data_IF_682676161915
#
_entry.id   IF_682676161915
#
_cell.length_a   1.000
_cell.length_b   1.000
_cell.length_c   1.000
_cell.angle_alpha   90.00
_cell.angle_beta   90.00
_cell.angle_gamma   90.00
#
_symmetry.space_group_name_H-M   'P 1'
#
loop_
_entity.id
_entity.type
_entity.pdbx_description
1 polymer ?
#
# COMPACT_ATOMS: atom_id res chain seq x y z
N UNK A 1 34.82 49.38 42.04
CA UNK A 1 34.48 47.43 41.88
C UNK A 1 32.94 47.69 41.81
N UNK A 2 32.35 47.34 40.93
CA UNK A 2 32.21 46.12 40.40
C UNK A 2 31.11 45.11 41.42
N UNK A 3 29.97 45.32 41.34
CA UNK A 3 29.02 44.09 40.45
C UNK A 3 28.66 42.85 41.53
N UNK A 4 27.67 42.75 41.89
CA UNK A 4 27.36 41.23 42.20
C UNK A 4 24.96 41.65 41.81
N UNK A 5 24.86 41.67 40.95
CA UNK A 5 23.69 41.35 40.25
C UNK A 5 23.56 40.26 40.18
N UNK A 6 23.18 38.94 40.92
CA UNK A 6 22.86 37.69 40.83
C UNK A 6 22.24 37.43 39.66
N UNK A 7 22.71 37.71 38.26
CA UNK A 7 21.84 37.24 37.05
C UNK A 7 21.58 35.72 37.30
N UNK A 8 19.99 35.71 37.69
CA UNK A 8 18.92 34.75 37.42
C UNK A 8 19.24 34.70 35.32
N UNK A 9 20.13 34.05 34.96
CA UNK A 9 20.10 33.48 33.52
C UNK A 9 19.17 32.81 33.29
N UNK A 10 17.91 32.47 32.96
CA UNK A 10 16.69 31.43 32.89
C UNK A 10 17.32 31.07 31.72
N UNK A 11 18.02 30.58 31.17
CA UNK A 11 18.90 29.78 30.11
C UNK A 11 17.55 28.91 29.68
N UNK A 12 16.14 29.91 29.09
CA UNK A 12 15.18 28.84 28.20
C UNK A 12 15.77 28.22 27.36
N UNK A 13 16.12 26.88 27.54
CA UNK A 13 16.46 25.75 26.82
C UNK A 13 15.42 26.16 25.78
N UNK A 14 15.46 26.70 24.88
CA UNK A 14 14.33 26.05 23.37
C UNK A 14 14.77 24.84 23.18
N UNK A 15 14.12 24.06 24.07
CA UNK A 15 14.48 22.24 22.78
C UNK A 15 12.97 22.92 21.88
N UNK A 16 13.66 23.30 21.20
CA UNK A 16 12.62 23.19 19.56
C UNK A 16 13.31 21.54 19.46
N UNK A 17 12.03 20.83 20.07
CA UNK A 17 12.15 19.54 19.55
C UNK A 17 11.64 19.79 18.26
N UNK A 18 12.68 19.43 17.12
CA UNK A 18 12.40 19.20 15.92
C UNK A 18 11.44 18.70 15.72
N UNK A 19 9.69 18.75 15.69
CA UNK A 19 8.62 17.80 15.43
C UNK A 19 8.71 17.89 13.73
N UNK A 20 9.23 16.51 13.47
CA UNK A 20 9.28 16.32 12.24
C UNK A 20 7.62 16.59 11.48
N UNK A 21 7.10 17.48 10.63
CA UNK A 21 6.26 17.77 9.97
C UNK A 21 5.88 16.53 9.26
N UNK A 22 4.20 16.78 9.12
CA UNK A 22 3.36 15.31 8.74
C UNK A 22 3.83 14.77 7.35
N UNK A 23 3.80 16.22 6.43
CA UNK A 23 4.95 15.95 5.32
C UNK A 23 5.80 14.81 5.16
N UNK A 24 6.82 15.62 6.06
CA UNK A 24 8.14 14.88 6.04
C UNK A 24 8.33 13.28 6.38
N UNK A 25 7.33 13.20 7.32
CA UNK A 25 7.18 11.57 7.77
C UNK A 25 6.67 10.70 6.85
N UNK A 26 5.67 11.04 5.89
CA UNK A 26 4.81 10.94 4.70
C UNK A 26 6.10 10.62 3.77
N UNK A 27 6.95 11.83 3.45
CA UNK A 27 8.11 11.63 2.54
C UNK A 27 9.09 10.92 3.28
N UNK A 28 9.59 10.66 3.99
CA UNK A 28 10.39 9.41 4.71
C UNK A 28 10.11 8.02 4.87
N UNK A 29 8.26 7.76 4.65
CA UNK A 29 7.77 6.69 4.39
C UNK A 29 8.13 6.49 3.12
N UNK A 30 8.38 7.04 2.25
CA UNK A 30 8.22 6.67 0.65
C UNK A 30 9.96 6.68 0.33
N UNK A 31 10.35 6.96 1.47
CA UNK A 31 12.00 6.73 1.10
C UNK A 31 12.43 5.38 1.88
N UNK A 32 11.60 5.16 2.98
CA UNK A 32 11.92 3.84 3.40
C UNK A 32 11.16 2.64 2.58
N UNK A 33 10.15 2.61 1.81
CA UNK A 33 9.16 1.91 1.02
C UNK A 33 10.44 1.41 -0.31
N UNK A 34 10.97 2.56 -0.80
CA UNK A 34 12.20 2.54 -1.99
C UNK A 34 13.40 1.36 -1.29
N UNK A 35 13.35 1.56 -0.23
CA UNK A 35 14.58 0.64 0.21
C UNK A 35 14.34 -0.53 -0.03
N UNK A 36 13.26 -1.44 0.11
CA UNK A 36 12.45 -2.52 0.20
C UNK A 36 11.53 -2.98 -1.49
N UNK A 37 12.02 -2.44 -2.71
CA UNK A 37 11.15 -2.74 -3.74
C UNK A 37 11.73 -3.77 -3.94
N UNK A 38 12.79 -4.32 -4.00
CA UNK A 38 13.48 -5.74 -4.16
C UNK A 38 13.11 -6.81 -3.21
N UNK A 39 12.69 -6.65 -2.04
CA UNK A 39 12.26 -7.21 -0.89
C UNK A 39 10.76 -8.35 -1.02
N UNK A 40 9.89 -7.68 -1.99
CA UNK A 40 8.54 -8.20 -2.53
C UNK A 40 8.38 -7.70 -0.78
N UNK A 41 6.72 -7.48 -1.56
CA UNK A 41 5.60 -6.38 -1.06
C UNK A 41 4.55 -7.42 -0.53
N UNK A 42 3.88 -7.77 0.56
CA UNK A 42 2.60 -8.51 1.23
C UNK A 42 1.35 -7.48 1.57
N UNK A 43 0.29 -7.43 0.94
CA UNK A 43 -0.56 -6.90 2.05
C UNK A 43 -1.85 -7.19 1.33
N UNK A 44 -2.96 -6.70 2.33
CA UNK A 44 -4.64 -7.00 1.89
C UNK A 44 -5.23 -5.67 2.09
N UNK A 45 -5.73 -5.67 0.29
CA UNK A 45 -6.61 -4.17 -0.19
C UNK A 45 -8.20 -4.70 -0.15
N UNK A 46 -8.63 -4.56 0.58
CA UNK A 46 -10.12 -4.36 0.56
C UNK A 46 -10.90 -3.16 -0.27
N UNK A 47 -11.50 -3.42 -1.42
CA UNK A 47 -12.60 -2.69 -1.84
C UNK A 47 -13.91 -2.89 -1.61
N UNK A 48 -14.55 -1.80 -0.73
CA UNK A 48 -15.67 -1.80 -0.42
C UNK A 48 -16.33 -0.77 -1.17
N UNK A 49 -17.46 -1.09 -2.09
CA UNK A 49 -18.87 -0.88 -2.58
C UNK A 49 -19.92 -1.09 -1.92
N UNK A 50 -20.59 0.36 -1.94
CA UNK A 50 -21.85 0.53 -1.07
C UNK A 50 -22.82 -0.65 -1.11
N UNK A 51 -23.41 -1.12 -2.41
CA UNK A 51 -24.24 -2.43 -2.86
C UNK A 51 -23.98 -3.52 -2.82
N UNK A 52 -22.44 -3.72 -2.93
CA UNK A 52 -22.44 -4.78 -3.31
C UNK A 52 -21.43 -5.87 -2.31
N UNK A 53 -20.74 -4.78 -1.04
CA UNK A 53 -20.69 -5.76 -0.63
C UNK A 53 -18.87 -5.26 -0.43
N UNK A 54 -18.05 -5.48 0.52
CA UNK A 54 -16.41 -5.84 0.35
C UNK A 54 -16.07 -6.86 -0.23
N UNK A 55 -14.36 -6.83 -1.07
CA UNK A 55 -14.02 -7.52 -1.94
C UNK A 55 -12.45 -7.63 -1.15
N UNK A 56 -12.17 -8.63 -0.69
CA UNK A 56 -10.64 -8.65 -0.23
C UNK A 56 -9.93 -9.58 -0.86
N UNK A 57 -8.58 -9.00 -1.60
CA UNK A 57 -7.54 -9.60 -1.91
C UNK A 57 -6.00 -9.21 -1.43
N UNK A 58 -5.86 -10.23 -1.05
CA UNK A 58 -4.24 -10.59 -0.58
C UNK A 58 -3.27 -10.41 -1.74
N UNK A 59 -2.19 -9.72 -1.74
CA UNK A 59 -1.57 -9.43 -3.15
C UNK A 59 0.05 -9.54 -2.64
N UNK A 60 0.93 -10.19 -3.26
CA UNK A 60 2.51 -10.32 -2.83
C UNK A 60 2.65 -10.12 -4.35
N UNK A 61 3.36 -9.22 -4.19
CA UNK A 61 4.98 -8.41 -5.65
C UNK A 61 6.08 -8.77 -4.96
N UNK A 62 6.94 -9.03 -6.18
CA UNK A 62 8.56 -9.03 -5.90
C UNK A 62 8.98 -8.44 -7.54
N UNK A 63 9.25 -7.43 -8.13
CA UNK A 63 9.81 -7.03 -9.02
C UNK A 63 8.52 -7.39 -10.15
N UNK A 64 8.86 -7.55 -11.19
CA UNK A 64 7.60 -7.67 -11.76
C UNK A 64 6.51 -9.10 -12.09
N UNK A 65 7.01 -10.07 -10.74
CA UNK A 65 5.59 -10.72 -10.74
C UNK A 65 4.97 -10.92 -9.33
N UNK A 66 3.78 -11.07 -9.64
CA UNK A 66 2.20 -10.76 -8.90
C UNK A 66 2.30 -12.13 -8.84
N UNK A 67 1.21 -12.08 -6.83
CA UNK A 67 0.65 -13.18 -6.78
C UNK A 67 -0.87 -12.55 -5.95
N UNK A 68 -1.70 -12.36 -6.52
CA UNK A 68 -3.15 -11.97 -5.99
C UNK A 68 -4.24 -13.05 -6.11
N UNK A 69 -4.80 -13.54 -4.71
CA UNK A 69 -5.45 -14.21 -3.77
C UNK A 69 -6.87 -13.44 -3.27
N UNK A 70 -8.06 -13.82 -4.40
CA UNK A 70 -9.17 -13.18 -3.54
C UNK A 70 -10.36 -14.40 -3.72
N UNK A 71 -11.30 -14.02 -2.24
CA UNK A 71 -12.77 -15.40 -2.46
C UNK A 71 -13.73 -14.53 -2.49
N UNK A 72 -14.56 -14.90 -3.55
CA UNK A 72 -15.83 -14.34 -3.31
C UNK A 72 -16.38 -15.54 -3.52
N UNK A 73 -17.44 -15.21 -2.72
CA UNK A 73 -18.66 -16.47 -2.84
C UNK A 73 -18.29 -17.70 -2.60
N UNK A 74 -17.03 -17.91 -2.04
CA UNK A 74 -16.97 -19.64 -1.74
C UNK A 74 -15.74 -20.07 -2.72
N UNK A 75 -15.59 -19.50 -3.62
CA UNK A 75 -14.77 -19.49 -4.76
C UNK A 75 -13.25 -18.40 -4.42
N UNK A 76 -12.45 -19.53 -4.24
CA UNK A 76 -10.81 -19.37 -4.39
C UNK A 76 -10.27 -18.84 -6.02
N UNK A 77 -10.04 -17.34 -6.08
CA UNK A 77 -9.48 -17.18 -7.55
C UNK A 77 -8.31 -17.02 -6.86
N UNK A 78 -6.99 -17.47 -7.45
CA UNK A 78 -5.81 -17.19 -7.74
C UNK A 78 -5.36 -17.07 -8.95
N UNK A 79 -4.89 -15.43 -9.08
CA UNK A 79 -4.01 -15.04 -10.32
C UNK A 79 -2.46 -15.04 -10.25
N UNK A 80 -1.87 -15.54 -10.75
CA UNK A 80 -0.16 -15.59 -10.85
C UNK A 80 -0.31 -14.64 -12.18
N UNK A 81 1.14 -13.04 -12.76
CA UNK A 81 1.46 -12.76 -13.43
C UNK A 81 3.45 -12.76 -12.99
N UNK A 82 3.42 -12.88 -14.44
CA UNK A 82 4.92 -12.20 -14.78
C UNK A 82 4.98 -11.05 -16.07
N UNK A 83 6.26 -11.10 -16.51
CA UNK A 83 6.34 -10.15 -17.89
C UNK A 83 5.48 -10.50 -18.70
N UNK A 84 5.29 -11.62 -19.14
CA UNK A 84 4.40 -12.42 -20.48
C UNK A 84 3.48 -12.89 -20.03
N UNK A 85 3.25 -13.62 -18.85
CA UNK A 85 2.04 -14.91 -18.61
C UNK A 85 1.20 -14.69 -17.68
N UNK A 86 0.05 -15.03 -17.76
CA UNK A 86 -1.04 -14.91 -16.22
C UNK A 86 -1.42 -16.37 -15.84
N UNK A 87 -1.61 -16.68 -15.32
CA UNK A 87 -2.20 -18.12 -14.75
C UNK A 87 -3.05 -17.35 -13.94
N UNK A 88 -4.32 -17.95 -14.17
CA UNK A 88 -5.58 -18.08 -13.68
C UNK A 88 -5.87 -19.34 -12.83
N UNK A 89 -6.03 -19.49 -11.63
CA UNK A 89 -6.96 -20.36 -10.68
C UNK A 89 -8.00 -19.87 -10.09
N UNK A 90 -9.05 -21.19 -10.76
CA UNK A 90 -10.64 -21.25 -10.35
C UNK A 90 -10.97 -22.37 -9.61
N UNK A 91 -11.13 -22.48 -8.32
CA UNK A 91 -11.55 -23.30 -7.65
C UNK A 91 -12.66 -23.85 -7.85
N UNK A 92 -13.70 -23.76 -8.24
CA UNK A 92 -15.00 -23.78 -8.78
C UNK A 92 -15.14 -24.78 -9.54
N UNK A 93 -14.54 -24.31 -10.95
CA UNK A 93 -13.74 -25.25 -11.78
C UNK A 93 -12.52 -26.00 -11.75
N UNK A 94 -12.08 -26.40 -11.12
CA UNK A 94 -10.80 -26.62 -10.66
C UNK A 94 -9.66 -26.49 -11.72
N UNK A 95 -9.92 -25.35 -12.38
CA UNK A 95 -8.89 -25.02 -13.68
C UNK A 95 -7.76 -24.03 -13.48
N UNK A 96 -6.66 -24.28 -14.08
CA UNK A 96 -5.77 -23.26 -14.43
C UNK A 96 -5.97 -23.00 -15.93
N UNK A 97 -6.11 -21.26 -16.07
CA UNK A 97 -6.04 -20.86 -17.39
C UNK A 97 -4.49 -20.03 -17.82
N UNK A 98 -4.53 -19.84 -18.13
CA UNK A 98 -2.28 -19.65 -19.04
C UNK A 98 -2.95 -18.99 -20.00
N UNK A 99 -2.97 -17.54 -20.07
CA UNK A 99 -3.09 -16.42 -20.89
C UNK A 99 -1.55 -16.10 -21.02
N UNK A 100 -1.38 -15.14 -22.36
CA UNK A 100 -0.05 -14.40 -22.69
C UNK A 100 -0.74 -13.25 -22.19
N UNK A 101 -0.18 -11.87 -21.30
CA UNK A 101 0.23 -11.07 -21.07
C UNK A 101 0.01 -10.05 -21.92
N UNK A 102 -1.21 -9.20 -22.26
CA UNK A 102 -1.51 -8.61 -23.13
C UNK A 102 -0.79 -7.39 -23.14
N UNK A 103 -0.39 -6.70 -24.05
CA UNK A 103 0.34 -5.02 -23.71
C UNK A 103 -0.29 -3.91 -23.50
N UNK A 104 -1.24 -4.60 -23.01
CA UNK A 104 -2.58 -3.12 -22.16
C UNK A 104 -3.21 -3.85 -20.68
N UNK A 105 -2.84 -5.10 -20.72
CA UNK A 105 -3.59 -5.62 -19.46
C UNK A 105 -2.25 -6.20 -18.29
N UNK A 106 -1.20 -5.55 -18.62
CA UNK A 106 -0.42 -5.49 -17.12
C UNK A 106 -1.20 -4.60 -16.70
N UNK A 107 -1.79 -5.49 -15.01
CA UNK A 107 -1.89 -4.75 -14.50
C UNK A 107 -1.69 -3.58 -14.08
N UNK A 108 -2.98 -2.05 -14.38
CA UNK A 108 -1.78 -1.14 -13.47
C UNK A 108 -1.91 -1.39 -12.21
N UNK A 109 -0.88 -2.17 -12.10
CA UNK A 109 -0.21 -2.84 -10.55
C UNK A 109 1.55 -2.32 -11.07
N UNK A 110 1.41 -1.53 -12.14
CA UNK A 110 3.20 -1.08 -11.84
C UNK A 110 3.46 -0.73 -10.71
N UNK A 111 4.08 -0.85 -9.61
CA UNK A 111 4.41 -0.50 -8.67
C UNK A 111 2.95 -0.13 -7.69
N UNK A 112 2.40 -1.37 -6.88
CA UNK A 112 1.59 -0.66 -5.66
C UNK A 112 2.00 0.30 -4.65
N UNK A 113 3.56 0.43 -4.98
CA UNK A 113 4.37 0.92 -3.97
C UNK A 113 4.11 2.65 -4.55
N UNK A 114 3.74 2.85 -6.20
CA UNK A 114 3.42 4.56 -6.84
C UNK A 114 2.45 5.19 -6.21
N UNK A 115 1.61 4.51 -5.38
CA UNK A 115 0.51 4.77 -4.59
C UNK A 115 1.31 5.90 -3.50
N UNK A 116 1.88 5.82 -3.03
CA UNK A 116 2.79 6.00 -2.00
C UNK A 116 3.36 7.14 -2.27
N UNK A 117 4.30 7.11 -3.74
CA UNK A 117 4.92 7.98 -4.29
C UNK A 117 4.30 9.60 -4.31
N UNK A 118 4.74 10.58 -4.12
CA UNK A 118 3.30 11.86 -3.75
C UNK A 118 2.38 11.82 -3.26
N UNK A 119 2.11 10.70 -2.64
CA UNK A 119 0.89 10.99 -2.13
C UNK A 119 0.15 12.11 -1.29
N UNK A 120 0.91 12.75 -1.41
CA UNK A 120 0.96 14.34 -0.60
C UNK A 120 0.46 15.85 -1.47
N UNK A 121 1.03 14.91 -2.86
CA UNK A 121 0.74 15.69 -4.18
C UNK A 121 -0.59 16.76 -4.26
N UNK A 122 -1.29 17.77 -3.85
CA UNK A 122 -2.67 17.89 -4.61
C UNK A 122 -3.63 17.92 -3.16
N UNK A 123 -3.05 17.51 -2.10
CA UNK A 123 -3.68 17.20 -0.58
C UNK A 123 -3.36 18.34 0.03
N UNK A 124 -4.30 18.47 1.21
CA UNK A 124 -3.66 18.92 2.46
C UNK A 124 -3.21 18.28 3.69
N UNK A 125 -2.40 18.10 4.19
CA UNK A 125 -1.70 17.30 5.03
C UNK A 125 -2.08 17.42 6.27
N UNK A 126 -2.81 16.47 7.22
CA UNK A 126 -2.82 17.06 8.85
C UNK A 126 -2.73 15.41 9.48
N UNK A 127 -1.84 15.86 10.99
CA UNK A 127 -1.88 14.57 11.50
C UNK A 127 -3.02 14.86 12.52
N UNK A 128 -3.71 13.84 12.39
CA UNK A 128 -5.24 13.64 13.40
C UNK A 128 -4.65 13.24 14.48
N UNK A 129 -4.17 11.83 14.70
CA UNK A 129 -3.41 11.36 15.72
C UNK A 129 -1.97 10.64 16.29
N UNK A 130 -1.90 11.10 17.23
CA UNK A 130 -0.46 10.55 17.64
C UNK A 130 -0.48 9.27 18.87
N UNK A 131 0.17 7.87 18.68
CA UNK A 131 0.37 7.21 19.62
C UNK A 131 1.60 6.44 19.73
N UNK A 132 2.09 5.66 20.97
CA UNK A 132 3.30 5.47 21.29
C UNK A 132 3.72 4.57 19.75
N UNK A 133 3.23 4.24 18.92
CA UNK A 133 3.90 2.94 17.82
C UNK A 133 3.88 3.50 16.66
N UNK A 134 2.74 4.90 16.26
CA UNK A 134 2.01 5.14 14.86
C UNK A 134 1.80 6.35 14.97
N UNK A 135 1.69 7.31 13.88
CA UNK A 135 1.36 8.50 13.10
C UNK A 135 0.04 8.44 12.58
N UNK A 136 -1.19 8.54 12.59
CA UNK A 136 -2.60 9.00 11.73
C UNK A 136 -2.59 10.23 11.27
N UNK A 137 -2.38 10.13 10.04
CA UNK A 137 -2.81 11.78 9.06
C UNK A 137 -4.31 11.08 8.52
N UNK A 138 -4.80 12.28 8.09
CA UNK A 138 -5.35 12.83 7.05
C UNK A 138 -4.95 13.74 6.07
N UNK A 139 -5.05 13.21 4.69
CA UNK A 139 -5.09 13.80 3.63
C UNK A 139 -6.12 14.12 3.04
N UNK A 140 -6.19 15.27 2.31
CA UNK A 140 -7.93 16.09 1.80
C UNK A 140 -7.57 16.64 0.97
N UNK A 141 -8.14 16.30 -0.34
CA UNK A 141 -8.08 16.93 -1.95
C UNK A 141 -8.09 18.16 -1.54
N UNK A 142 -7.26 18.94 -2.18
CA UNK A 142 -7.41 20.36 -2.47
C UNK A 142 -7.99 20.66 -3.45
N UNK A 143 -8.86 21.75 -3.29
CA UNK A 143 -9.46 22.41 -4.78
C UNK A 143 -8.68 22.94 -5.75
N UNK A 144 -7.22 22.73 -5.48
CA UNK A 144 -6.62 22.72 -6.64
C UNK A 144 -5.83 21.91 -7.75
N UNK A 145 -6.13 20.18 -7.24
CA UNK A 145 -6.69 19.17 -7.78
C UNK A 145 -7.48 19.63 -8.42
N UNK A 146 -7.55 19.37 -9.91
CA UNK A 146 -8.60 18.95 -10.79
C UNK A 146 -8.32 17.29 -11.57
N UNK A 147 -7.63 16.52 -10.89
CA UNK A 147 -7.64 15.19 -11.25
C UNK A 147 -9.35 14.71 -10.86
N UNK A 148 -9.99 14.07 -11.58
CA UNK A 148 -11.66 13.68 -11.80
C UNK A 148 -11.41 12.35 -10.61
N UNK A 149 -10.46 11.92 -10.79
CA UNK A 149 -10.44 10.53 -10.12
C UNK A 149 -9.81 10.17 -8.93
N UNK A 150 -8.66 11.32 -8.34
CA UNK A 150 -8.76 11.36 -7.26
C UNK A 150 -9.22 11.46 -5.98
N UNK A 151 -8.92 10.43 -4.78
CA UNK A 151 -9.08 10.78 -3.71
C UNK A 151 -10.14 11.56 -3.08
N UNK A 152 -11.04 11.95 -2.58
CA UNK A 152 -11.38 12.76 -1.97
C UNK A 152 -10.74 13.30 -0.48
N UNK A 153 -10.37 11.98 -0.08
CA UNK A 153 -9.98 11.99 1.63
C UNK A 153 -9.20 10.57 1.37
N UNK A 154 -7.49 10.47 1.82
CA UNK A 154 -6.78 9.28 2.32
C UNK A 154 -6.48 9.63 3.81
N UNK A 155 -6.82 8.19 4.40
CA UNK A 155 -6.54 8.20 6.02
C UNK A 155 -5.26 7.18 5.96
N UNK A 156 -4.06 7.70 6.51
CA UNK A 156 -2.88 7.30 5.92
C UNK A 156 -2.47 6.79 7.82
N UNK A 157 -1.98 5.64 8.07
CA UNK A 157 -1.40 4.95 9.45
C UNK A 157 0.51 4.87 9.20
N UNK A 158 0.95 5.10 9.78
CA UNK A 158 2.56 5.55 9.40
C UNK A 158 2.91 4.42 11.02
N UNK A 159 4.05 3.34 10.81
CA UNK A 159 4.74 3.45 11.66
C UNK A 159 5.64 3.92 12.44
N UNK A 160 5.72 4.68 13.93
CA UNK A 160 7.06 5.30 14.23
C UNK A 160 8.30 4.60 14.01
N UNK A 161 8.40 3.49 14.20
CA UNK A 161 10.05 2.51 14.63
C UNK A 161 10.68 2.07 13.27
N UNK A 162 9.44 2.54 11.71
CA UNK A 162 10.29 1.58 11.04
C UNK A 162 9.99 3.03 9.83
N UNK A 163 8.98 3.79 10.08
CA UNK A 163 8.35 4.81 8.93
C UNK A 163 7.92 4.04 8.07
N UNK A 164 7.10 3.06 8.08
CA UNK A 164 6.79 2.44 6.62
C UNK A 164 5.03 1.68 7.33
N UNK A 165 3.96 2.14 5.91
CA UNK A 165 3.13 1.87 6.24
C UNK A 165 1.96 0.69 6.56
N UNK A 166 1.14 1.06 7.81
CA UNK A 166 0.19 -0.15 8.54
C UNK A 166 -1.00 0.09 8.32
N UNK A 167 -1.63 0.70 7.43
CA UNK A 167 -2.70 1.10 6.44
C UNK A 167 -2.64 2.58 5.93
N UNK A 168 -4.06 2.14 4.93
CA UNK A 168 -3.81 3.27 3.61
C UNK A 168 -5.33 2.96 3.93
N UNK A 169 -6.56 4.14 3.36
CA UNK A 169 -8.04 3.99 3.23
C UNK A 169 -8.07 5.30 2.55
N UNK A 170 -8.59 5.07 1.01
CA UNK A 170 -8.80 5.85 -0.21
C UNK A 170 -10.78 6.31 0.04
N UNK A 171 -11.31 6.94 0.24
CA UNK A 171 -12.74 7.15 -0.46
C UNK A 171 -12.68 7.71 -1.96
N UNK A 172 -13.13 6.98 -2.39
CA UNK A 172 -13.70 7.93 -4.03
C UNK A 172 -14.46 7.98 -4.00
N UNK A 173 -15.71 8.32 -5.33
CA UNK A 173 -16.54 8.56 -4.97
C UNK A 173 -18.09 7.68 -5.62
N UNK A 174 -17.42 6.05 -5.90
CA UNK A 174 -18.09 5.18 -5.64
C UNK A 174 -17.53 3.92 -4.52
N UNK A 175 -16.55 3.88 -4.01
CA UNK A 175 -16.44 2.88 -3.44
C UNK A 175 -14.98 3.29 -2.62
N UNK A 176 -14.51 2.68 -1.24
CA UNK A 176 -13.29 2.73 -0.47
C UNK A 176 -12.62 1.94 -0.62
N UNK A 177 -11.31 2.10 -1.12
CA UNK A 177 -10.40 1.21 -0.47
C UNK A 177 -9.15 0.95 0.28
N UNK A 178 -9.04 0.08 0.90
CA UNK A 178 -8.30 -0.03 2.33
C UNK A 178 -7.12 -1.05 1.81
N UNK A 179 -5.91 -0.42 2.41
CA UNK A 179 -4.25 -1.50 1.87
C UNK A 179 -4.34 -1.51 3.43
N UNK A 180 -3.91 -2.90 3.65
CA UNK A 180 -3.58 -3.37 5.60
C UNK A 180 -3.08 -4.42 5.64
N UNK A 181 -2.10 -4.17 6.62
CA UNK A 181 -1.20 -6.02 6.84
C UNK A 181 0.23 -5.79 5.94
N UNK A 182 0.88 -4.64 5.53
CA UNK A 182 1.97 -4.72 4.90
C UNK A 182 2.58 -5.37 5.45
N UNK A 183 3.82 -6.35 4.95
CA UNK A 183 4.92 -7.13 4.24
C UNK A 183 5.90 -6.99 3.84
N UNK A 184 7.33 -7.37 4.28
CA UNK A 184 7.87 -6.95 3.36
C UNK A 184 8.62 -8.70 3.67
N UNK A 185 9.34 -8.81 2.47
CA UNK A 185 10.74 -10.42 2.14
C UNK A 185 9.74 -11.30 1.71
N UNK A 186 8.95 -10.87 0.51
CA UNK A 186 7.99 -11.91 -0.24
C UNK A 186 8.97 -12.83 -0.85
N UNK A 187 9.23 -13.94 -1.05
CA UNK A 187 10.09 -15.14 -1.43
C UNK A 187 9.39 -15.26 -2.57
N UNK A 188 10.93 -15.35 -3.70
CA UNK A 188 10.41 -16.25 -5.44
C UNK A 188 9.15 -16.92 -5.42
N UNK A 189 9.33 -18.01 -4.88
CA UNK A 189 8.35 -18.88 -4.89
C UNK A 189 6.92 -18.80 -4.60
N UNK A 190 6.71 -17.72 -3.84
CA UNK A 190 5.52 -17.17 -3.03
C UNK A 190 4.74 -16.50 -4.56
N UNK A 191 5.63 -16.19 -5.31
CA UNK A 191 4.98 -14.96 -6.74
C UNK A 191 5.02 -15.81 -7.99
N UNK A 192 5.56 -16.78 -8.01
CA UNK A 192 5.65 -17.74 -8.77
C UNK A 192 5.02 -19.37 -8.91
N UNK A 193 4.14 -19.02 -10.08
CA UNK A 193 3.22 -20.47 -10.36
C UNK A 193 4.01 -21.58 -10.43
N UNK A 194 3.24 -22.39 -9.55
CA UNK A 194 3.87 -23.96 -9.80
C UNK A 194 2.24 -24.85 -9.86
N UNK A 195 2.84 -25.59 -10.65
CA UNK A 195 1.65 -26.79 -10.81
C UNK A 195 1.64 -27.42 -9.71
N UNK A 196 2.54 -27.96 -8.91
CA UNK A 196 2.47 -29.04 -7.66
C UNK A 196 1.78 -28.30 -6.47
N UNK A 197 1.49 -27.08 -6.56
CA UNK A 197 0.51 -26.51 -5.90
C UNK A 197 -0.78 -26.95 -5.93
N UNK A 198 -1.15 -27.30 -6.54
CA UNK A 198 -2.33 -27.51 -7.32
C UNK A 198 -2.53 -28.85 -7.99
N UNK A 199 -2.73 -29.78 -6.91
CA UNK A 199 -3.02 -31.52 -7.64
C UNK A 199 -4.23 -31.86 -8.17
N UNK A 200 -4.01 -32.26 -9.35
CA UNK A 200 -5.66 -32.57 -9.73
C UNK A 200 -6.20 -31.56 -10.59
N UNK A 201 -6.12 -30.01 -10.82
CA UNK A 201 -6.16 -29.10 -11.69
C UNK A 201 -5.89 -29.38 -12.89
N UNK A 202 -7.12 -29.11 -13.59
CA UNK A 202 -7.26 -29.13 -15.15
C UNK A 202 -5.91 -27.45 -15.72
N UNK A 203 -5.60 -27.84 -16.90
CA UNK A 203 -4.72 -27.05 -16.84
C UNK A 203 -5.49 -26.65 -18.36
N UNK A 204 -5.47 -25.39 -18.61
CA UNK A 204 -5.69 -25.17 -20.42
C UNK A 204 -4.72 -24.07 -20.30
N UNK A 205 -3.94 -24.25 -21.71
CA UNK A 205 -2.80 -23.09 -22.22
C UNK A 205 -3.70 -22.18 -23.26
N UNK A 206 -3.62 -21.00 -23.20
CA UNK A 206 -4.00 -20.90 -24.57
C UNK A 206 -3.00 -19.35 -25.24
N UNK A 207 -1.48 -19.01 -24.64
CA UNK A 207 -0.96 -18.26 -24.91
C UNK A 207 0.19 -18.59 -26.43
#
# INVERSE_FOLDING_TARGET
MKRLFSTVTFLIIVFAAFAQTPKEIINRMGEELNKHESDGIYMITDVKVPVVGTLSTKTYSRGEKLRMETQTMGIDVIIFEDEETTWTYNSKTNKVVIEKLSAGNKSESEGDMELFDNITDGYDVTLDKETGDAWYFSLKKQKTNKEKDAPKKIDLVVAKGTYLPKALSAKMSGLTVTMRDFAFGVSEKKVTFNAADFPGVVIEDKR
#
